data_IF_978360265409
#
_entry.id   IF_978360265409
#
_cell.length_a   1.000
_cell.length_b   1.000
_cell.length_c   1.000
_cell.angle_alpha   90.00
_cell.angle_beta   90.00
_cell.angle_gamma   90.00
#
_symmetry.space_group_name_H-M   'P 1'
#
loop_
_entity.id
_entity.type
_entity.pdbx_description
1 polymer ?
#
# COMPACT_ATOMS: atom_id res chain seq x y z
N UNK A 1 -28.09 9.34 -14.26
CA UNK A 1 -26.31 9.47 -14.77
C UNK A 1 -25.12 8.81 -14.58
N UNK A 2 -24.95 8.03 -15.07
CA UNK A 2 -23.78 7.50 -15.36
C UNK A 2 -22.41 8.56 -15.61
N UNK A 3 -21.85 8.86 -14.11
CA UNK A 3 -20.59 9.54 -14.25
C UNK A 3 -19.81 8.31 -15.20
N UNK A 4 -19.13 9.15 -16.16
CA UNK A 4 -18.28 8.06 -16.76
C UNK A 4 -16.40 8.37 -15.98
N UNK A 5 -16.31 7.12 -15.17
CA UNK A 5 -14.75 7.28 -14.41
C UNK A 5 -14.06 7.74 -15.32
N UNK A 6 -13.10 8.61 -15.23
CA UNK A 6 -12.17 9.22 -15.94
C UNK A 6 -11.22 8.03 -15.57
N UNK A 7 -10.62 7.66 -16.80
CA UNK A 7 -9.66 7.08 -16.87
C UNK A 7 -8.35 7.36 -15.71
N UNK A 8 -7.90 7.05 -14.74
CA UNK A 8 -6.37 7.35 -14.33
C UNK A 8 -5.85 7.91 -15.22
N UNK A 9 -5.56 9.02 -15.37
CA UNK A 9 -4.43 9.44 -16.70
C UNK A 9 -2.91 9.53 -16.76
N UNK A 10 -2.48 8.20 -16.69
CA UNK A 10 -1.25 7.74 -16.70
C UNK A 10 0.22 8.68 -17.50
N UNK A 11 1.08 9.48 -17.16
CA UNK A 11 2.37 10.06 -18.25
C UNK A 11 2.37 8.96 -18.68
N UNK A 12 3.07 9.05 -20.25
CA UNK A 12 3.34 7.98 -20.99
C UNK A 12 5.15 8.37 -20.64
N UNK A 13 5.52 9.37 -20.01
CA UNK A 13 7.08 9.27 -19.90
C UNK A 13 7.19 8.70 -18.40
N UNK A 14 8.26 7.77 -18.28
CA UNK A 14 8.14 7.58 -17.45
C UNK A 14 8.94 8.02 -16.14
N UNK A 15 9.81 9.32 -16.39
CA UNK A 15 10.14 10.42 -15.37
C UNK A 15 9.08 10.62 -14.76
N UNK A 16 8.01 10.98 -15.55
CA UNK A 16 6.73 11.91 -14.78
C UNK A 16 5.93 10.65 -14.70
N UNK A 17 5.97 9.14 -14.46
CA UNK A 17 5.05 8.34 -13.74
C UNK A 17 5.80 8.34 -12.14
N UNK A 18 7.39 8.42 -12.46
CA UNK A 18 8.55 8.03 -11.29
C UNK A 18 7.90 9.03 -9.79
N UNK A 19 7.49 10.28 -10.56
CA UNK A 19 7.43 11.58 -9.62
C UNK A 19 6.12 10.90 -8.84
N UNK A 20 5.01 10.24 -9.71
CA UNK A 20 3.80 9.82 -8.96
C UNK A 20 3.89 9.14 -7.73
N UNK A 21 4.65 8.41 -7.32
CA UNK A 21 5.71 7.49 -6.30
C UNK A 21 5.44 8.56 -4.89
N UNK A 22 5.97 9.52 -4.94
CA UNK A 22 6.08 10.59 -3.73
C UNK A 22 4.36 10.90 -3.29
N UNK A 23 3.65 11.28 -4.24
CA UNK A 23 2.38 11.53 -4.25
C UNK A 23 1.43 11.46 -5.65
N UNK A 24 0.80 11.15 -5.18
CA UNK A 24 -0.53 10.24 -5.91
C UNK A 24 -0.97 8.48 -6.52
N UNK A 25 -1.60 8.19 -7.70
CA UNK A 25 -1.62 7.03 -7.78
C UNK A 25 -1.09 6.03 -7.24
N UNK A 26 0.43 5.88 -7.20
CA UNK A 26 1.38 5.16 -6.93
C UNK A 26 2.30 4.75 -5.12
N UNK A 27 1.25 6.25 -4.59
CA UNK A 27 1.62 6.22 -3.12
C UNK A 27 0.87 6.28 -2.39
N UNK A 28 0.94 5.67 -1.49
CA UNK A 28 -0.42 5.07 -0.04
C UNK A 28 0.20 5.64 0.96
N UNK A 29 -0.36 6.50 1.59
CA UNK A 29 -0.58 7.42 2.90
C UNK A 29 -0.40 6.19 4.39
N UNK A 30 0.51 6.80 4.57
CA UNK A 30 0.78 6.00 6.05
C UNK A 30 -0.58 5.44 6.49
N UNK A 31 -1.43 6.15 6.92
CA UNK A 31 -2.78 5.75 7.52
C UNK A 31 -3.76 5.29 6.62
N UNK A 32 -3.66 5.14 5.24
CA UNK A 32 -4.47 4.30 4.58
C UNK A 32 -3.55 2.81 4.96
N UNK A 33 -2.49 2.67 4.63
CA UNK A 33 -1.59 1.46 4.69
C UNK A 33 -1.53 0.77 6.24
N UNK A 34 -1.87 1.28 7.15
CA UNK A 34 -2.11 0.92 8.38
C UNK A 34 -3.64 0.40 8.68
N UNK A 35 -4.64 1.24 8.18
CA UNK A 35 -6.00 0.72 8.12
C UNK A 35 -5.79 -0.38 7.32
N UNK A 36 -5.57 -0.66 6.28
CA UNK A 36 -5.71 -1.85 5.32
C UNK A 36 -5.00 -3.11 5.88
N UNK A 37 -3.73 -2.64 6.26
CA UNK A 37 -3.06 -4.15 7.29
C UNK A 37 -3.58 -4.57 8.53
N UNK A 38 -4.26 -3.30 9.04
CA UNK A 38 -5.02 -3.62 10.47
C UNK A 38 -6.11 -4.78 9.58
N UNK A 39 -7.17 -4.43 8.78
CA UNK A 39 -7.91 -5.45 8.47
C UNK A 39 -7.38 -6.67 7.78
N UNK A 40 -6.00 -6.90 7.72
CA UNK A 40 -5.82 -7.72 6.63
C UNK A 40 -5.75 -8.81 7.60
N UNK A 41 -5.16 -8.27 8.75
CA UNK A 41 -4.48 -9.25 10.00
C UNK A 41 -5.05 -9.40 10.87
N UNK A 42 -6.47 -9.26 10.94
CA UNK A 42 -7.55 -9.72 11.54
C UNK A 42 -7.47 -11.19 11.95
N UNK A 43 -7.14 -12.04 10.66
CA UNK A 43 -7.88 -13.22 10.47
C UNK A 43 -6.64 -14.00 9.22
N UNK A 44 -5.64 -13.23 9.41
CA UNK A 44 -4.19 -13.91 8.54
C UNK A 44 -2.59 -14.05 9.48
N UNK A 45 -2.15 -14.91 9.37
CA UNK A 45 -0.26 -14.90 10.06
C UNK A 45 0.42 -14.89 8.87
N UNK A 46 0.16 -14.20 7.79
CA UNK A 46 0.61 -14.12 6.16
C UNK A 46 -0.17 -12.69 5.79
N UNK A 47 1.00 -11.80 5.03
CA UNK A 47 0.82 -11.04 4.11
C UNK A 47 1.73 -11.00 2.92
N UNK A 48 1.09 -10.82 1.82
CA UNK A 48 1.73 -10.76 0.65
C UNK A 48 1.45 -9.45 -0.28
N UNK A 49 2.49 -9.13 -0.51
CA UNK A 49 2.13 -7.56 -1.20
C UNK A 49 2.91 -7.89 -2.44
N UNK A 50 2.31 -8.21 -3.89
CA UNK A 50 3.30 -8.43 -4.94
C UNK A 50 3.65 -7.22 -5.92
N UNK A 51 3.42 -6.02 -5.11
CA UNK A 51 3.41 -4.69 -5.75
C UNK A 51 4.67 -3.71 -4.69
N UNK A 52 5.29 -4.56 -3.91
CA UNK A 52 5.99 -3.97 -2.86
C UNK A 52 6.44 -2.48 -3.00
N UNK A 53 6.71 -1.32 -4.05
CA UNK A 53 7.52 -0.42 -4.02
C UNK A 53 8.30 -0.12 -2.89
N UNK A 54 8.07 1.18 -2.67
CA UNK A 54 8.44 1.45 -1.07
C UNK A 54 8.56 0.87 0.16
N UNK A 55 7.38 -0.12 0.03
CA UNK A 55 6.89 -0.81 1.31
C UNK A 55 6.08 -0.24 2.37
N UNK A 56 5.12 0.38 2.16
CA UNK A 56 4.19 1.21 2.31
C UNK A 56 3.26 -0.03 3.74
N UNK A 57 3.04 -1.29 2.78
CA UNK A 57 2.16 -2.36 3.81
C UNK A 57 3.48 -2.80 4.79
N UNK A 58 4.57 -2.86 4.32
CA UNK A 58 5.18 -3.88 4.89
C UNK A 58 6.00 -2.92 6.29
N UNK A 59 6.07 -1.70 6.32
CA UNK A 59 6.47 -0.66 7.15
C UNK A 59 5.12 -0.81 8.36
N UNK A 60 3.68 -0.53 7.55
CA UNK A 60 2.70 -0.73 8.40
C UNK A 60 2.34 -2.03 9.60
N UNK A 61 2.75 -3.17 8.39
CA UNK A 61 3.07 -4.12 9.16
C UNK A 61 4.24 -4.69 10.06
N UNK A 62 5.16 -4.39 10.31
CA UNK A 62 6.64 -4.15 10.76
C UNK A 62 6.19 -3.61 12.23
N UNK A 63 5.32 -2.13 11.88
CA UNK A 63 5.50 -1.14 13.64
C UNK A 63 3.69 -1.82 13.64
N UNK A 64 2.80 -2.23 13.78
CA UNK A 64 1.27 -3.17 14.10
C UNK A 64 2.46 -4.10 14.73
N UNK A 65 3.13 -5.45 13.94
CA UNK A 65 4.13 -6.36 14.92
C UNK A 65 4.69 -5.75 16.38
N UNK A 66 5.42 -4.73 15.99
CA UNK A 66 5.94 -4.19 17.11
C UNK A 66 5.34 -3.62 18.36
N UNK A 67 4.15 -3.01 17.74
CA UNK A 67 2.85 -2.33 19.02
C UNK A 67 2.21 -3.66 19.72
N UNK A 68 1.72 -4.48 19.18
CA UNK A 68 0.74 -5.16 19.48
C UNK A 68 1.18 -6.77 19.49
N UNK A 69 3.05 -7.03 19.51
CA UNK A 69 3.70 -8.47 20.40
C UNK A 69 3.11 -9.01 19.23
N UNK A 70 3.13 -8.95 18.07
CA UNK A 70 2.58 -10.34 17.62
C UNK A 70 3.47 -10.33 16.01
N UNK A 71 3.59 -12.02 15.51
CA UNK A 71 4.27 -12.09 14.47
C UNK A 71 3.92 -12.70 13.12
N UNK A 72 2.97 -11.85 12.70
CA UNK A 72 2.55 -11.84 11.22
C UNK A 72 3.76 -11.40 10.29
N UNK A 73 4.15 -12.98 9.26
CA UNK A 73 4.87 -12.53 8.41
C UNK A 73 4.63 -12.34 7.22
N UNK A 74 5.64 -11.52 6.18
CA UNK A 74 5.47 -11.12 5.09
C UNK A 74 6.20 -11.39 4.14
N UNK A 75 5.65 -11.01 2.85
CA UNK A 75 6.40 -11.54 1.60
C UNK A 75 5.92 -9.94 0.50
N UNK A 76 6.95 -9.69 0.06
CA UNK A 76 6.74 -8.55 -1.05
C UNK A 76 8.03 -8.24 -1.89
#
# INVERSE_FOLDING_TARGET
MRSTISQTHLPGEWAEREKLREKGQFWTPDWVARAMVNYVIENSTLVFDPAFGRGAFYIALKTINQLSQTNIMFYG
#
